data_IF_697508892355
#
_entry.id   IF_697508892355
#
_cell.length_a   1.000
_cell.length_b   1.000
_cell.length_c   1.000
_cell.angle_alpha   90.00
_cell.angle_beta   90.00
_cell.angle_gamma   90.00
#
_symmetry.space_group_name_H-M   'P 1'
#
loop_
_entity.id
_entity.type
_entity.pdbx_description
1 polymer ?
#
# COMPACT_ATOMS: atom_id res chain seq x y z
N UNK A 1 -0.58 7.14 -12.65
CA UNK A 1 -0.53 8.05 -11.67
C UNK A 1 0.43 7.32 -10.51
N UNK A 2 1.71 7.85 -10.88
CA UNK A 2 2.41 7.59 -9.32
C UNK A 2 2.29 8.41 -8.34
N UNK A 3 2.95 7.84 -7.19
CA UNK A 3 2.47 8.18 -5.82
C UNK A 3 3.84 8.56 -5.27
N UNK A 4 4.32 9.94 -4.62
CA UNK A 4 5.57 10.17 -3.85
C UNK A 4 5.82 9.85 -2.70
N UNK A 5 6.52 9.33 -2.11
CA UNK A 5 6.94 8.91 -1.17
C UNK A 5 6.39 9.97 0.06
N UNK A 6 7.15 10.94 -0.05
CA UNK A 6 6.54 12.60 0.97
C UNK A 6 5.75 12.43 1.25
N UNK A 7 5.07 12.90 -0.02
CA UNK A 7 3.37 13.15 -0.21
C UNK A 7 2.69 11.91 0.79
N UNK A 8 2.85 10.64 0.50
CA UNK A 8 2.03 9.58 1.38
C UNK A 8 2.49 9.70 2.53
N UNK A 9 3.54 9.79 3.51
CA UNK A 9 4.11 9.71 4.56
C UNK A 9 3.31 10.87 5.49
N UNK A 10 3.39 12.16 4.56
CA UNK A 10 2.61 13.16 5.69
C UNK A 10 1.07 13.09 5.59
N UNK A 11 0.43 12.94 4.10
CA UNK A 11 -1.63 12.45 4.46
C UNK A 11 -1.31 11.00 5.19
N UNK A 12 -0.47 9.95 5.06
CA UNK A 12 -0.76 9.08 6.54
C UNK A 12 -0.47 9.37 7.52
N UNK A 13 0.49 10.41 8.29
CA UNK A 13 0.53 10.45 9.48
C UNK A 13 -0.46 11.59 9.70
N UNK A 14 -0.81 12.31 8.77
CA UNK A 14 -1.79 13.59 9.11
C UNK A 14 -2.98 12.75 9.49
N UNK A 15 -3.63 11.63 8.67
CA UNK A 15 -5.21 11.05 9.08
C UNK A 15 -4.15 10.00 10.18
N UNK A 16 -3.60 9.72 10.36
CA UNK A 16 -3.62 9.01 12.01
C UNK A 16 -3.52 9.94 12.95
N UNK A 17 -3.02 10.87 13.14
CA UNK A 17 -3.32 11.91 14.06
C UNK A 17 -4.58 11.93 14.22
N UNK A 18 -5.04 12.92 13.28
CA UNK A 18 -6.71 13.13 13.06
C UNK A 18 -7.58 12.30 13.66
N UNK A 19 -6.94 10.44 13.59
CA UNK A 19 -7.75 9.52 14.32
C UNK A 19 -7.61 8.57 15.41
N UNK A 20 -6.60 9.46 16.02
CA UNK A 20 -5.68 9.03 17.49
C UNK A 20 -5.09 7.47 17.14
N UNK A 21 -4.97 7.52 16.04
CA UNK A 21 -4.02 6.10 15.92
C UNK A 21 -2.60 5.90 15.53
N UNK A 22 -2.14 5.11 16.00
CA UNK A 22 -0.63 4.92 16.41
C UNK A 22 0.15 4.86 14.70
N UNK A 23 1.18 5.35 14.87
CA UNK A 23 2.00 5.19 13.89
C UNK A 23 1.93 3.67 13.34
N UNK A 24 2.27 3.60 12.24
CA UNK A 24 2.72 2.26 11.50
C UNK A 24 3.59 2.10 10.49
N UNK A 25 4.11 0.95 10.01
CA UNK A 25 5.05 0.78 8.97
C UNK A 25 4.11 -0.12 7.92
N UNK A 26 3.36 -0.94 8.57
CA UNK A 26 2.97 -1.90 7.57
C UNK A 26 1.39 -2.52 7.89
N UNK A 27 0.29 -2.37 6.62
CA UNK A 27 -0.54 -3.38 7.82
C UNK A 27 -0.64 -4.55 7.65
N UNK A 28 -1.60 -5.66 9.04
CA UNK A 28 -2.27 -6.30 9.24
C UNK A 28 -3.51 -6.77 9.10
N UNK A 29 -4.50 -7.30 8.25
CA UNK A 29 -4.99 -7.71 7.75
C UNK A 29 -5.71 -8.68 8.55
N UNK A 30 -6.80 -8.62 9.30
CA UNK A 30 -7.40 -9.94 9.94
C UNK A 30 -7.77 -11.11 8.52
N UNK A 31 -8.07 -12.23 8.91
CA UNK A 31 -8.52 -13.49 8.33
C UNK A 31 -9.86 -13.18 7.88
N UNK A 32 -10.34 -12.58 8.50
CA UNK A 32 -12.25 -12.52 7.87
C UNK A 32 -12.16 -11.56 7.73
N UNK A 33 -11.48 -10.89 6.82
CA UNK A 33 -11.18 -9.75 5.44
C UNK A 33 -10.99 -10.61 4.31
N UNK A 34 -9.96 -11.38 4.57
CA UNK A 34 -9.44 -11.79 3.81
C UNK A 34 -10.00 -13.78 2.95
N UNK A 35 -11.36 -13.40 4.19
CA UNK A 35 -12.53 -14.46 3.47
C UNK A 35 -13.28 -13.97 2.53
N UNK A 36 -13.51 -14.73 1.22
CA UNK A 36 -14.23 -14.36 0.04
C UNK A 36 -13.39 -13.19 -1.11
N UNK A 37 -12.13 -12.42 -0.24
CA UNK A 37 -11.76 -11.59 -1.48
C UNK A 37 -11.51 -12.21 -2.70
N UNK A 38 -11.13 -13.16 -3.04
CA UNK A 38 -10.87 -13.73 -4.55
C UNK A 38 -12.27 -13.56 -5.20
N UNK A 39 -13.24 -13.84 -4.90
CA UNK A 39 -14.83 -13.55 -5.33
C UNK A 39 -14.71 -12.56 -5.58
N UNK A 40 -14.77 -11.24 -4.50
CA UNK A 40 -14.54 -9.78 -4.98
C UNK A 40 -13.89 -9.36 -5.85
N UNK A 41 -12.30 -10.03 -5.91
CA UNK A 41 -11.51 -9.38 -6.80
C UNK A 41 -11.71 -9.84 -8.34
N UNK A 42 -12.00 -10.89 -8.53
CA UNK A 42 -13.00 -11.17 -9.88
C UNK A 42 -13.70 -10.18 -10.58
N UNK A 43 -14.47 -9.62 -9.72
CA UNK A 43 -15.18 -8.90 -10.27
C UNK A 43 -15.18 -7.38 -10.93
N UNK A 44 -13.62 -7.55 -10.32
CA UNK A 44 -12.62 -5.89 -10.89
C UNK A 44 -11.67 -6.49 -11.53
N UNK A 45 -11.77 -5.74 -13.10
CA UNK A 45 -10.87 -6.53 -14.30
C UNK A 45 -9.82 -6.16 -13.64
N UNK A 46 -9.06 -4.68 -13.23
CA UNK A 46 -8.02 -4.42 -12.92
C UNK A 46 -7.12 -5.38 -11.99
N UNK A 47 -7.54 -6.53 -11.38
CA UNK A 47 -7.02 -6.89 -10.27
C UNK A 47 -6.87 -8.76 -10.84
N UNK A 48 -7.08 -8.94 -11.81
CA UNK A 48 -6.92 -10.25 -13.08
C UNK A 48 -5.99 -10.95 -12.04
N UNK A 49 -4.44 -10.57 -12.26
CA UNK A 49 -3.76 -11.33 -11.62
C UNK A 49 -3.10 -10.84 -10.18
N UNK A 50 -4.39 -10.75 -8.83
CA UNK A 50 -3.96 -10.20 -7.69
C UNK A 50 -5.74 -10.79 -6.78
N UNK A 51 -5.85 -11.80 -7.31
CA UNK A 51 -6.87 -12.83 -6.79
C UNK A 51 -6.87 -13.70 -5.57
N UNK A 52 -5.45 -13.93 -5.41
CA UNK A 52 -4.84 -14.12 -3.51
C UNK A 52 -4.78 -13.27 -3.01
N UNK A 53 -5.35 -12.87 -1.59
CA UNK A 53 -5.17 -11.48 -0.41
C UNK A 53 -4.23 -11.52 -0.31
N UNK A 54 -2.84 -12.44 0.35
CA UNK A 54 -2.09 -12.17 0.28
C UNK A 54 -0.79 -11.43 -0.57
N UNK A 55 -1.32 -11.93 -2.06
CA UNK A 55 -0.27 -10.87 -2.89
C UNK A 55 -0.87 -9.62 -2.62
N UNK A 56 -2.00 -9.80 -2.65
CA UNK A 56 -2.43 -8.61 -2.51
C UNK A 56 -2.02 -7.21 -1.92
N UNK A 57 -1.82 -7.96 -0.10
CA UNK A 57 -1.42 -7.46 1.28
C UNK A 57 -0.17 -7.20 0.74
N UNK A 58 0.96 -7.93 0.13
CA UNK A 58 1.82 -7.99 -0.30
C UNK A 58 2.35 -6.55 -0.72
N UNK A 59 2.04 -6.11 -2.40
CA UNK A 59 1.80 -5.28 -3.00
C UNK A 59 1.61 -3.71 -1.96
N UNK A 60 0.49 -3.84 -1.05
CA UNK A 60 0.36 -3.08 -0.56
C UNK A 60 1.63 -2.66 0.54
N UNK A 61 2.27 -3.42 0.89
CA UNK A 61 3.08 -3.33 1.87
C UNK A 61 4.37 -2.72 1.74
N UNK A 62 4.91 -3.42 0.14
CA UNK A 62 5.82 -3.14 -0.73
C UNK A 62 5.77 -1.48 -0.70
N UNK A 63 4.38 -0.99 -1.21
CA UNK A 63 4.71 0.72 -1.60
C UNK A 63 4.20 1.18 0.13
N UNK A 64 3.74 0.82 1.12
CA UNK A 64 3.74 1.60 2.39
C UNK A 64 5.17 1.65 3.06
N UNK A 65 5.66 0.27 3.21
CA UNK A 65 6.57 0.09 4.49
C UNK A 65 8.04 1.17 4.36
N UNK A 66 8.34 1.21 2.80
CA UNK A 66 9.72 1.96 2.82
C UNK A 66 9.04 3.75 2.64
N UNK A 67 7.65 3.80 2.30
CA UNK A 67 7.49 5.18 2.56
C UNK A 67 7.22 5.72 3.89
N UNK A 68 6.51 4.91 4.93
CA UNK A 68 6.39 5.50 6.28
C UNK A 68 7.42 5.42 7.25
N UNK A 69 8.59 4.14 7.20
CA UNK A 69 9.69 4.17 7.66
C UNK A 69 10.41 5.16 7.26
N UNK A 70 10.68 5.85 6.50
CA UNK A 70 12.03 6.55 5.97
C UNK A 70 13.06 6.04 5.19
N UNK A 71 12.70 4.77 4.83
CA UNK A 71 14.06 3.90 3.87
C UNK A 71 13.65 5.16 2.53
N UNK A 72 12.86 5.61 1.94
CA UNK A 72 12.72 6.36 0.59
C UNK A 72 12.30 7.88 1.17
N UNK A 73 12.76 8.56 0.76
CA UNK A 73 12.47 9.82 1.21
C UNK A 73 12.05 10.46 -0.13
N UNK A 74 12.55 10.57 -0.98
CA UNK A 74 12.10 10.96 -2.18
C UNK A 74 12.13 10.26 -3.59
N UNK A 75 11.79 8.80 -3.55
CA UNK A 75 11.13 8.45 -4.61
C UNK A 75 9.55 8.19 -5.18
N UNK A 76 8.80 7.57 -5.99
CA UNK A 76 8.12 7.50 -6.48
C UNK A 76 7.34 6.29 -7.02
N UNK A 77 6.31 5.19 -6.22
CA UNK A 77 5.93 4.65 -6.45
C UNK A 77 5.09 4.44 -8.15
N UNK A 78 5.49 3.45 -8.87
CA UNK A 78 4.83 2.71 -9.83
C UNK A 78 4.25 1.74 -9.70
N UNK A 79 2.52 2.02 -9.86
CA UNK A 79 1.70 0.83 -10.12
C UNK A 79 1.76 0.06 -10.84
N UNK A 80 2.36 0.38 -12.11
CA UNK A 80 2.43 -0.76 -13.69
C UNK A 80 4.00 -1.65 -12.82
N UNK A 81 4.99 -1.32 -12.63
CA UNK A 81 5.76 -2.20 -12.40
C UNK A 81 6.15 -2.80 -10.45
N UNK A 82 4.85 -2.29 -9.90
CA UNK A 82 4.29 -2.59 -8.39
C UNK A 82 5.94 -2.39 -7.55
N UNK A 83 6.75 -1.07 -8.02
CA UNK A 83 8.20 -1.04 -7.27
C UNK A 83 8.28 0.90 -6.74
N UNK A 84 9.12 1.03 -5.82
CA UNK A 84 9.57 2.82 -6.16
C UNK A 84 10.57 2.29 -6.83
N UNK A 85 10.68 4.17 -7.47
CA UNK A 85 11.29 4.21 -8.47
C UNK A 85 12.05 5.52 -7.82
N UNK A 86 13.54 6.18 -8.17
CA UNK A 86 13.90 7.36 -7.70
C UNK A 86 13.63 8.09 -8.75
N UNK A 87 13.63 9.47 -7.94
CA UNK A 87 13.63 10.56 -8.97
C UNK A 87 15.26 10.81 -9.66
N UNK A 88 15.30 10.37 -10.54
CA UNK A 88 15.83 11.01 -11.58
C UNK A 88 15.33 11.86 -12.33
#
# INVERSE_FOLDING_TARGET
MRINARQLRISVHTEALHRHLSAFTTLVVPRSMTDGYGKVARTVPLLGDLLNPDDAISVVNAMLQPALSGDITDGQWDPTQQQWVDQH
#
